data_IF_125943602244
#
_entry.id   IF_125943602244
#
_cell.length_a   1.000
_cell.length_b   1.000
_cell.length_c   1.000
_cell.angle_alpha   90.00
_cell.angle_beta   90.00
_cell.angle_gamma   90.00
#
_symmetry.space_group_name_H-M   'P 1'
#
loop_
_entity.id
_entity.type
_entity.pdbx_description
1 polymer ?
#
# COMPACT_ATOMS: atom_id res chain seq x y z
N UNK A 1 1.96 16.34 21.57
CA UNK A 1 3.03 15.10 21.13
C UNK A 1 2.09 14.13 21.05
N UNK A 2 1.20 13.68 20.02
CA UNK A 2 0.17 12.56 20.19
C UNK A 2 0.78 10.99 20.04
N UNK A 3 0.92 10.20 20.57
CA UNK A 3 1.48 8.54 20.46
C UNK A 3 0.15 8.27 19.48
N UNK A 4 0.59 8.12 18.23
CA UNK A 4 0.14 7.22 16.97
C UNK A 4 0.33 6.04 17.37
N UNK A 5 -0.70 5.23 17.56
CA UNK A 5 -0.51 3.82 18.38
C UNK A 5 -0.43 3.09 16.90
N UNK A 6 0.78 2.37 16.94
CA UNK A 6 1.60 1.48 15.38
C UNK A 6 0.80 0.24 15.10
N UNK A 7 -0.47 0.27 14.98
CA UNK A 7 -1.63 -0.81 14.99
C UNK A 7 -2.52 -0.27 13.60
N UNK A 8 -2.11 -0.64 12.75
CA UNK A 8 -3.41 -1.29 11.50
C UNK A 8 -4.41 -0.63 12.00
N UNK A 9 -5.52 0.45 11.77
CA UNK A 9 -6.97 0.75 11.91
C UNK A 9 -7.49 -0.71 11.70
N UNK A 10 -8.54 -0.56 12.84
CA UNK A 10 -9.12 -1.89 12.73
C UNK A 10 -10.59 -1.36 13.15
N UNK A 11 -11.90 -1.89 12.54
CA UNK A 11 -13.30 -1.66 12.50
C UNK A 11 -13.83 -3.17 12.83
N UNK A 12 -14.38 -3.25 13.78
CA UNK A 12 -15.11 -4.49 14.29
C UNK A 12 -14.27 -5.96 14.07
N UNK A 13 -12.86 -5.53 14.58
CA UNK A 13 -11.64 -6.51 14.21
C UNK A 13 -11.10 -7.03 12.97
N UNK A 14 -11.52 -6.53 11.89
CA UNK A 14 -11.24 -6.52 10.30
C UNK A 14 -9.95 -5.29 10.13
N UNK A 15 -8.95 -5.67 9.78
CA UNK A 15 -8.46 -4.04 9.07
C UNK A 15 -8.67 -3.93 7.89
N UNK A 16 -8.06 -2.69 7.40
CA UNK A 16 -8.61 -1.98 6.13
C UNK A 16 -7.91 -2.91 4.59
N UNK A 17 -7.28 -3.66 4.99
CA UNK A 17 -7.19 -4.70 3.99
C UNK A 17 -8.29 -6.01 3.81
N UNK A 18 -9.70 -5.96 4.32
CA UNK A 18 -10.69 -6.54 4.58
C UNK A 18 -12.23 -5.86 4.28
N UNK A 19 -12.88 -6.38 3.24
CA UNK A 19 -14.00 -5.35 2.94
C UNK A 19 -14.89 -5.47 4.06
N UNK A 20 -15.05 -6.38 4.68
CA UNK A 20 -15.67 -6.04 6.49
C UNK A 20 -15.01 -5.22 6.72
N UNK A 21 -14.26 -4.72 7.17
CA UNK A 21 -13.42 -3.20 7.48
C UNK A 21 -14.76 -1.74 7.22
N UNK A 22 -14.91 -1.90 5.71
CA UNK A 22 -15.67 -0.65 5.43
C UNK A 22 -16.99 -1.10 5.29
N UNK A 23 -17.81 -2.23 5.53
CA UNK A 23 -18.94 -2.17 5.82
C UNK A 23 -19.50 -2.10 7.06
N UNK A 24 -18.20 -2.09 8.42
CA UNK A 24 -18.82 -1.87 9.49
C UNK A 24 -18.31 -0.50 9.52
N UNK A 25 -17.77 0.41 8.91
CA UNK A 25 -18.13 1.98 8.80
C UNK A 25 -16.27 2.69 9.05
N UNK A 26 -15.26 1.56 8.88
CA UNK A 26 -14.03 1.72 9.04
C UNK A 26 -13.56 3.14 7.87
N UNK A 27 -12.75 3.71 8.69
CA UNK A 27 -12.34 4.87 7.59
C UNK A 27 -11.29 4.60 6.51
N UNK A 28 -11.29 5.21 5.75
CA UNK A 28 -11.02 5.30 4.63
C UNK A 28 -9.44 6.28 4.66
N UNK A 29 -8.37 5.37 4.86
CA UNK A 29 -7.33 5.59 5.10
C UNK A 29 -6.32 6.16 4.33
N UNK A 30 -5.93 7.48 4.56
CA UNK A 30 -4.64 8.19 3.68
C UNK A 30 -3.44 7.62 2.88
N UNK A 31 -2.85 8.04 1.90
CA UNK A 31 -1.80 6.72 1.50
C UNK A 31 -0.38 6.56 2.42
N UNK A 32 -0.14 8.32 3.53
CA UNK A 32 0.60 8.16 4.24
C UNK A 32 0.29 7.34 5.14
N UNK A 33 -0.99 7.48 5.88
CA UNK A 33 -1.42 6.10 6.90
C UNK A 33 -1.32 4.67 6.68
N UNK A 34 -1.00 4.57 4.80
CA UNK A 34 -0.76 3.22 4.86
C UNK A 34 0.24 3.10 4.90
N UNK A 35 1.08 3.85 4.41
CA UNK A 35 2.55 3.73 4.62
C UNK A 35 3.15 3.75 5.39
N UNK A 36 3.04 4.60 6.59
CA UNK A 36 3.32 4.39 8.13
C UNK A 36 3.22 2.61 8.45
N UNK A 37 2.29 2.22 8.51
CA UNK A 37 1.70 0.84 8.45
C UNK A 37 2.59 -0.18 8.16
N UNK A 38 2.87 -0.09 6.41
CA UNK A 38 3.96 -0.71 5.88
C UNK A 38 5.18 -0.83 6.31
N UNK A 39 5.82 0.46 6.68
CA UNK A 39 7.07 0.72 7.37
C UNK A 39 6.82 -0.37 8.72
N UNK A 40 6.15 0.38 9.66
CA UNK A 40 6.12 -0.51 10.82
C UNK A 40 5.87 -2.14 10.82
N UNK A 41 5.44 -2.34 9.80
CA UNK A 41 5.49 -3.69 9.69
C UNK A 41 6.59 -4.08 9.19
N UNK A 42 7.45 -3.61 8.53
CA UNK A 42 8.77 -4.22 7.72
C UNK A 42 8.66 -5.32 6.64
N UNK A 43 7.01 -4.91 6.39
CA UNK A 43 7.18 -5.61 5.27
C UNK A 43 7.48 -5.03 3.96
N UNK A 44 7.94 -6.28 2.92
CA UNK A 44 8.68 -5.69 2.20
C UNK A 44 7.53 -6.28 0.17
N UNK A 45 6.38 -6.79 0.59
CA UNK A 45 6.07 -7.03 -0.27
C UNK A 45 6.25 -8.20 -1.24
N UNK A 46 4.85 -9.00 -2.07
CA UNK A 46 4.89 -10.36 -2.95
C UNK A 46 6.55 -9.84 -3.72
N UNK A 47 7.21 -8.86 -4.16
CA UNK A 47 8.33 -8.81 -4.92
C UNK A 47 9.46 -8.69 -4.40
N UNK A 48 9.57 -8.99 -2.87
CA UNK A 48 10.56 -9.02 -2.27
C UNK A 48 12.13 -9.89 -2.52
N UNK A 49 11.14 -10.83 -2.90
CA UNK A 49 12.77 -12.03 -3.83
C UNK A 49 13.35 -11.70 -4.74
N UNK A 50 12.73 -11.34 -5.59
CA UNK A 50 12.59 -10.27 -7.33
C UNK A 50 13.72 -9.00 -6.80
N UNK A 51 13.67 -8.61 -5.90
CA UNK A 51 14.19 -7.43 -5.31
C UNK A 51 15.39 -7.56 -4.78
N UNK A 52 15.63 -8.44 -3.86
CA UNK A 52 16.70 -9.20 -3.26
C UNK A 52 17.70 -10.40 -4.97
N UNK A 53 17.11 -10.83 -5.63
CA UNK A 53 17.77 -10.89 -6.69
C UNK A 53 18.05 -9.90 -7.46
N UNK A 54 17.37 -9.26 -8.24
CA UNK A 54 18.50 -7.64 -8.74
C UNK A 54 19.11 -6.88 -7.84
N UNK A 55 19.17 -6.82 -6.36
CA UNK A 55 20.09 -6.19 -5.70
C UNK A 55 21.29 -6.89 -5.39
N UNK A 56 21.49 -8.45 -5.95
CA UNK A 56 22.64 -8.92 -5.66
C UNK A 56 23.14 -8.90 -7.58
N UNK A 57 23.11 -8.32 -8.58
CA UNK A 57 23.41 -8.12 -9.42
C UNK A 57 25.26 -7.24 -9.54
N UNK A 58 26.21 -7.57 -10.01
CA UNK A 58 26.88 -6.56 -10.16
C UNK A 58 26.55 -5.28 -10.28
N UNK A 59 27.06 -3.99 -10.41
CA UNK A 59 27.48 -2.74 -10.85
C UNK A 59 27.55 -2.85 -12.45
N UNK A 60 27.00 -2.30 -13.60
CA UNK A 60 26.17 -1.07 -13.15
C UNK A 60 24.55 -1.87 -13.76
N UNK A 61 24.46 -3.17 -13.79
CA UNK A 61 23.36 -3.87 -14.16
C UNK A 61 22.58 -4.11 -13.34
N UNK A 62 22.45 -4.08 -11.64
CA UNK A 62 22.09 -3.74 -10.15
C UNK A 62 21.22 -2.33 -10.07
N UNK A 63 22.12 -0.89 -10.43
CA UNK A 63 21.67 0.37 -10.38
C UNK A 63 20.63 0.54 -11.60
N UNK A 64 20.78 -0.10 -12.87
CA UNK A 64 19.96 0.17 -14.07
C UNK A 64 18.60 -0.58 -13.72
N UNK A 65 18.49 -2.17 -12.94
CA UNK A 65 17.75 -2.54 -12.73
C UNK A 65 16.66 -2.02 -11.72
N UNK A 66 17.62 -1.77 -10.69
CA UNK A 66 16.44 -1.39 -9.68
C UNK A 66 16.20 0.19 -10.33
N UNK A 67 16.73 0.72 -11.09
CA UNK A 67 15.38 2.26 -11.78
C UNK A 67 14.45 1.50 -12.85
N UNK A 68 14.79 0.72 -13.08
CA UNK A 68 13.62 0.07 -14.01
C UNK A 68 12.49 -0.35 -13.51
N UNK A 69 12.72 -1.38 -12.84
CA UNK A 69 11.41 -1.49 -11.34
C UNK A 69 10.89 -0.75 -10.49
N UNK A 70 11.89 0.43 -10.09
CA UNK A 70 11.19 1.37 -9.50
C UNK A 70 9.65 2.33 -10.46
N UNK A 71 10.65 2.68 -11.50
CA UNK A 71 9.70 3.23 -12.48
C UNK A 71 8.46 2.40 -12.53
N UNK A 72 8.51 1.21 -12.74
CA UNK A 72 7.65 0.30 -12.79
C UNK A 72 6.47 0.42 -11.45
N UNK A 73 6.90 0.14 -10.45
CA UNK A 73 6.01 0.05 -9.17
C UNK A 73 5.62 1.62 -8.86
N UNK A 74 6.45 2.54 -9.48
CA UNK A 74 5.95 3.81 -8.94
C UNK A 74 4.16 4.41 -10.25
N UNK A 75 4.56 3.61 -11.10
CA UNK A 75 3.27 3.45 -12.02
C UNK A 75 2.41 3.12 -11.67
N UNK A 76 2.48 1.63 -11.39
CA UNK A 76 1.72 0.97 -11.04
C UNK A 76 0.85 1.65 -9.30
N UNK A 77 1.50 2.16 -8.82
CA UNK A 77 0.99 2.91 -7.76
C UNK A 77 0.39 4.05 -7.57
N UNK A 78 0.34 5.13 -8.92
CA UNK A 78 -0.18 5.93 -9.85
C UNK A 78 -1.53 5.34 -9.93
N UNK A 79 -1.73 4.54 -10.83
CA UNK A 79 -2.70 3.82 -11.13
C UNK A 79 -3.63 3.62 -10.09
N UNK A 80 -3.54 2.46 -8.87
CA UNK A 80 -4.02 1.84 -7.79
C UNK A 80 -4.45 3.41 -7.10
N UNK A 81 -3.56 4.10 -7.11
CA UNK A 81 -4.03 5.80 -6.21
C UNK A 81 -5.21 6.04 -6.96
N UNK A 82 -5.08 6.36 -8.30
CA UNK A 82 -5.94 6.59 -8.85
C UNK A 82 -7.37 6.06 -8.73
N UNK A 83 -7.51 5.06 -8.91
CA UNK A 83 -8.55 4.16 -8.52
C UNK A 83 -9.16 3.70 -7.22
N UNK A 84 -8.14 4.31 -6.43
CA UNK A 84 -8.39 4.01 -5.10
C UNK A 84 -8.94 5.44 -4.68
N UNK A 85 -9.16 6.34 -5.22
CA UNK A 85 -9.94 7.87 -4.55
C UNK A 85 -10.97 7.48 -5.27
N UNK A 86 -11.34 6.94 -6.83
CA UNK A 86 -12.23 7.30 -7.18
C UNK A 86 -13.93 6.13 -6.50
N UNK A 87 -12.91 4.92 -6.15
CA UNK A 87 -13.68 4.62 -5.35
C UNK A 87 -13.92 4.41 -3.85
N UNK A 88 -13.19 5.53 -2.87
CA UNK A 88 -12.99 6.20 -1.58
C UNK A 88 -14.70 7.12 -2.33
N UNK A 89 -14.51 8.14 -3.33
CA UNK A 89 -15.54 9.01 -3.48
C UNK A 89 -17.02 8.24 -3.72
N UNK A 90 -16.84 7.14 -4.02
CA UNK A 90 -18.14 6.15 -4.37
C UNK A 90 -18.67 5.86 -3.06
N UNK A 91 -17.59 5.47 -2.24
CA UNK A 91 -17.83 5.15 -0.63
C UNK A 91 -18.30 5.77 0.15
N UNK A 92 -18.13 7.13 -0.37
CA UNK A 92 -18.56 8.40 0.58
C UNK A 92 -20.35 8.69 0.12
N UNK A 93 -20.13 8.19 -0.77
CA UNK A 93 -21.64 8.90 -1.48
C UNK A 93 -22.51 7.60 -1.07
N UNK A 94 -22.27 6.40 -1.11
CA UNK A 94 -23.17 5.21 -0.62
C UNK A 94 -23.82 5.14 0.67
N UNK A 95 -22.07 5.77 2.02
CA UNK A 95 -22.72 6.66 3.19
C UNK A 95 -23.58 7.88 3.60
N UNK A 96 -23.37 8.01 2.62
CA UNK A 96 -24.29 9.49 2.92
C UNK A 96 -25.54 8.98 2.25
N UNK A 97 -25.87 8.27 1.41
CA UNK A 97 -27.18 8.49 0.66
C UNK A 97 -27.88 7.37 2.11
N UNK A 98 -27.47 6.09 2.10
CA UNK A 98 -27.63 5.41 3.33
C UNK A 98 -28.22 6.07 4.71
N UNK A 99 -28.60 6.89 4.84
CA UNK A 99 -29.43 7.32 6.15
C UNK A 99 -30.31 5.78 6.89
N UNK A 100 -30.25 5.37 7.91
CA UNK A 100 -30.66 4.86 8.81
C UNK A 100 -31.60 3.24 8.51
N UNK A 101 -31.08 2.53 7.25
CA UNK A 101 -31.99 1.75 6.76
C UNK A 101 -30.83 0.39 6.54
N UNK A 102 -31.53 -0.66 7.67
CA UNK A 102 -31.09 -2.15 7.33
C UNK A 102 -29.58 -2.75 7.68
N UNK A 103 -29.58 -3.80 8.20
CA UNK A 103 -28.46 -4.83 8.39
C UNK A 103 -27.43 -4.61 7.97
N UNK A 104 -26.09 -4.43 7.79
CA UNK A 104 -24.42 -4.06 7.21
C UNK A 104 -25.01 -5.40 5.85
N UNK A 105 -24.84 -5.04 4.87
CA UNK A 105 -24.34 -5.85 3.59
C UNK A 105 -23.15 -5.56 2.76
N UNK A 106 -22.00 -6.55 2.55
CA UNK A 106 -20.95 -6.26 1.58
C UNK A 106 -21.31 -6.24 0.43
N UNK A 107 -21.22 -5.00 -0.15
CA UNK A 107 -20.89 -4.68 -1.59
C UNK A 107 -19.51 -4.49 -2.38
N UNK A 108 -20.04 -4.16 -3.74
CA UNK A 108 -19.07 -4.34 -4.17
C UNK A 108 -18.16 -3.14 -4.30
N UNK A 109 -18.85 -2.34 -3.58
CA UNK A 109 -17.47 -1.09 -3.49
C UNK A 109 -16.31 -1.31 -2.55
N UNK A 110 -17.13 -1.87 -1.42
CA UNK A 110 -16.35 -2.66 -0.08
C UNK A 110 -15.17 -3.48 -0.12
N UNK A 111 -15.37 -4.81 -1.46
CA UNK A 111 -14.51 -5.20 -1.82
C UNK A 111 -13.38 -4.43 -2.83
N UNK A 112 -13.84 -3.68 -3.74
CA UNK A 112 -13.39 -2.70 -4.68
C UNK A 112 -12.09 -1.95 -3.85
N UNK A 113 -12.52 -1.41 -2.37
CA UNK A 113 -11.76 -0.45 -1.98
C UNK A 113 -10.58 -1.48 -1.06
N UNK A 114 -10.83 -2.71 -0.30
CA UNK A 114 -10.19 -3.12 0.24
C UNK A 114 -8.65 -3.71 -0.56
N UNK A 115 -9.47 -4.09 -1.79
CA UNK A 115 -8.71 -4.42 -2.81
C UNK A 115 -7.31 -3.64 -3.37
N UNK A 116 -7.93 -2.30 -3.53
CA UNK A 116 -7.53 -0.99 -4.05
C UNK A 116 -6.28 -0.48 -2.86
N UNK A 117 -7.21 -1.09 -1.19
CA UNK A 117 -5.86 -0.79 -0.17
C UNK A 117 -4.39 -1.56 -0.10
N UNK A 118 -5.14 -3.33 -0.51
CA UNK A 118 -4.25 -3.93 -0.25
C UNK A 118 -3.02 -3.68 -1.52
N UNK A 119 -3.45 -3.56 -2.78
CA UNK A 119 -2.20 -2.74 -3.81
C UNK A 119 -1.56 -1.92 -3.50
N UNK A 120 -2.16 -0.70 -2.79
CA UNK A 120 -1.64 -0.08 -2.48
C UNK A 120 -0.25 -0.21 -1.68
N UNK A 121 -0.91 -0.94 -0.37
CA UNK A 121 -0.23 -1.59 0.54
C UNK A 121 1.34 -2.25 0.38
N UNK A 122 1.22 -3.07 -0.79
CA UNK A 122 2.20 -3.61 -1.44
C UNK A 122 2.88 -2.70 -2.46
N UNK A 123 2.77 -1.77 -3.10
CA UNK A 123 3.16 -0.90 -4.01
C UNK A 123 4.29 0.01 -3.07
N UNK A 124 3.72 0.22 -2.20
CA UNK A 124 4.06 1.06 -0.77
C UNK A 124 5.69 0.47 -0.60
N UNK A 125 5.35 -0.63 -0.06
CA UNK A 125 5.99 -1.97 0.39
C UNK A 125 7.43 -1.79 -0.81
N UNK A 126 6.96 -2.38 -2.32
CA UNK A 126 7.94 -2.59 -2.88
C UNK A 126 8.62 -0.84 -2.87
N UNK A 127 7.98 0.22 -2.96
CA UNK A 127 8.74 1.04 -3.08
C UNK A 127 9.56 1.74 -2.03
N UNK A 128 9.17 1.52 -0.88
CA UNK A 128 9.58 1.74 0.59
C UNK A 128 10.93 0.98 0.39
N UNK A 129 11.30 -0.20 0.37
CA UNK A 129 12.58 -1.05 -0.19
C UNK A 129 13.35 -0.67 -1.18
N UNK A 130 12.78 -0.41 -2.69
CA UNK A 130 13.86 0.33 -3.45
C UNK A 130 14.00 1.64 -3.60
N UNK A 131 13.73 2.27 -2.34
CA UNK A 131 14.57 3.47 -1.99
C UNK A 131 15.30 3.27 -0.95
N UNK A 132 15.17 2.70 0.08
CA UNK A 132 15.75 1.61 0.19
C UNK A 132 17.21 1.37 0.21
N UNK A 133 17.59 0.41 -0.98
CA UNK A 133 18.07 0.03 -1.58
C UNK A 133 19.64 1.14 -2.40
N UNK A 134 18.42 1.70 -3.10
CA UNK A 134 18.77 2.88 -4.15
C UNK A 134 19.99 4.23 -3.04
N UNK A 135 19.41 3.97 -2.02
CA UNK A 135 20.15 5.51 -0.86
C UNK A 135 21.59 4.61 -0.87
N UNK A 136 21.61 2.97 -1.12
CA UNK A 136 23.43 2.46 -0.62
C UNK A 136 23.65 2.73 -2.22
N UNK A 137 24.85 3.62 -2.17
CA UNK A 137 25.78 3.07 -2.81
C UNK A 137 26.72 2.23 -2.66
N UNK A 138 27.17 0.84 -3.79
CA UNK A 138 27.80 -0.19 -3.37
C UNK A 138 29.37 0.93 -3.75
N UNK A 139 30.28 0.92 -3.00
CA UNK A 139 31.57 0.86 -3.27
C UNK A 139 32.18 0.60 -4.72
N UNK A 140 32.81 1.83 -5.47
CA UNK A 140 33.13 1.66 -6.69
C UNK A 140 34.43 1.12 -6.79
N UNK A 141 35.10 0.68 -5.13
CA UNK A 141 36.30 -0.13 -5.10
C UNK A 141 36.20 -0.75 -3.82
N UNK A 142 35.48 -2.23 -4.53
CA UNK A 142 35.51 -3.12 -3.55
C UNK A 142 37.32 -3.63 -3.24
N UNK A 143 38.27 -2.59 -2.73
CA UNK A 143 39.45 -2.99 -1.96
C UNK A 143 39.51 -3.70 -0.92
#
# INVERSE_FOLDING_TARGET
MGHIDKREPQCGGYGAGHPSYYVLGGAVLPPRCILEVVIARGYRGYLAAEIDRIDALPEPKRSEALCAMKAEALAAYRADLSRYREVAVQLHRIRRDRHGVGEPRCESVHQSISLKHNHLFNDLAHLAVLNGLRAKQRDLFDL
#
